data_IF_088504813959
#
_entry.id   IF_088504813959
#
_cell.length_a   1.000
_cell.length_b   1.000
_cell.length_c   1.000
_cell.angle_alpha   90.00
_cell.angle_beta   90.00
_cell.angle_gamma   90.00
#
_symmetry.space_group_name_H-M   'P 1'
#
loop_
_entity.id
_entity.type
_entity.pdbx_description
1 polymer ?
#
# COMPACT_ATOMS: atom_id res chain seq x y z
N UNK A 1 -44.17 -11.79 12.47
CA UNK A 1 -45.25 -11.23 13.93
C UNK A 1 -44.71 -9.79 14.04
N UNK A 2 -44.89 -8.64 14.23
CA UNK A 2 -44.69 -7.64 15.12
C UNK A 2 -43.94 -7.75 16.44
N UNK A 3 -42.67 -6.80 15.71
CA UNK A 3 -41.59 -7.04 17.54
C UNK A 3 -42.92 -6.56 18.67
N UNK A 4 -42.77 -7.67 19.43
CA UNK A 4 -43.31 -7.41 20.64
C UNK A 4 -41.90 -6.42 21.74
N UNK A 5 -42.41 -5.62 21.89
CA UNK A 5 -41.90 -4.39 22.85
C UNK A 5 -41.35 -3.94 24.47
N UNK A 6 -42.48 -5.26 24.61
CA UNK A 6 -42.68 -5.76 26.17
C UNK A 6 -41.59 -6.52 26.76
N UNK A 7 -41.66 -7.16 25.57
CA UNK A 7 -40.32 -8.59 25.75
C UNK A 7 -39.06 -8.34 25.06
N UNK A 8 -38.67 -7.06 25.07
CA UNK A 8 -37.30 -7.18 23.76
C UNK A 8 -35.99 -8.04 24.71
N UNK A 9 -36.25 -8.12 25.93
CA UNK A 9 -34.81 -8.93 26.51
C UNK A 9 -34.90 -10.18 26.08
N UNK A 10 -35.50 -11.04 25.81
CA UNK A 10 -35.28 -12.33 25.08
C UNK A 10 -34.97 -12.53 23.94
N UNK A 11 -35.28 -11.70 22.81
CA UNK A 11 -34.73 -11.67 21.56
C UNK A 11 -33.41 -11.11 21.35
N UNK A 12 -32.56 -9.73 22.35
CA UNK A 12 -31.51 -10.00 22.55
C UNK A 12 -30.36 -10.62 23.63
N UNK A 13 -31.30 -11.16 23.72
CA UNK A 13 -29.91 -12.13 24.89
C UNK A 13 -29.28 -13.00 24.26
N UNK A 14 -29.76 -13.59 22.91
CA UNK A 14 -29.40 -14.36 22.15
C UNK A 14 -28.49 -13.81 20.97
N UNK A 15 -27.17 -13.64 20.48
CA UNK A 15 -26.21 -13.01 19.62
C UNK A 15 -27.41 -13.37 18.45
N UNK A 16 -28.24 -11.99 17.69
CA UNK A 16 -28.50 -11.72 16.80
C UNK A 16 -28.51 -12.97 15.23
N UNK A 17 -28.86 -13.56 14.88
CA UNK A 17 -28.65 -14.49 13.43
C UNK A 17 -28.08 -13.23 12.28
N UNK A 18 -27.51 -13.54 12.15
CA UNK A 18 -26.54 -12.91 11.19
C UNK A 18 -26.73 -13.48 9.50
N UNK A 19 -28.06 -12.57 8.53
CA UNK A 19 -27.93 -13.41 7.28
C UNK A 19 -26.94 -13.10 6.32
N UNK A 20 -26.69 -14.21 5.42
CA UNK A 20 -25.95 -13.96 4.31
C UNK A 20 -26.21 -12.74 3.88
N UNK A 21 -27.57 -12.00 3.68
CA UNK A 21 -27.83 -11.36 2.49
C UNK A 21 -27.40 -10.19 3.55
N UNK A 22 -27.50 -10.02 4.41
CA UNK A 22 -27.08 -8.77 4.89
C UNK A 22 -25.08 -8.72 5.23
N UNK A 23 -24.62 -9.84 5.60
CA UNK A 23 -23.48 -9.72 5.11
C UNK A 23 -23.18 -9.50 4.21
N UNK A 24 -22.86 -9.80 2.62
CA UNK A 24 -23.61 -9.01 1.32
C UNK A 24 -23.29 -8.04 1.11
N UNK A 25 -24.35 -6.98 1.74
CA UNK A 25 -24.60 -5.78 1.68
C UNK A 25 -23.43 -5.39 2.60
N UNK A 26 -23.35 -5.29 3.88
CA UNK A 26 -22.17 -4.97 4.35
C UNK A 26 -20.31 -4.89 3.51
N UNK A 27 -19.98 -5.95 3.19
CA UNK A 27 -19.48 -5.84 2.16
C UNK A 27 -19.12 -5.49 0.62
N UNK A 28 -20.19 -5.23 0.19
CA UNK A 28 -20.55 -4.52 -1.15
C UNK A 28 -19.43 -3.44 -1.15
N UNK A 29 -19.00 -2.85 -0.62
CA UNK A 29 -17.49 -1.65 -1.06
C UNK A 29 -16.52 -2.65 -1.27
N UNK A 30 -16.44 -3.76 -0.26
CA UNK A 30 -15.13 -4.32 -0.70
C UNK A 30 -15.00 -5.14 -1.94
N UNK A 31 -16.40 -5.61 -1.98
CA UNK A 31 -16.50 -6.50 -2.90
C UNK A 31 -16.35 -5.74 -4.58
N UNK A 32 -16.66 -4.45 -4.54
CA UNK A 32 -16.61 -3.49 -5.69
C UNK A 32 -15.01 -3.67 -5.58
N UNK A 33 -14.14 -3.02 -4.71
CA UNK A 33 -13.31 -2.53 -5.14
C UNK A 33 -12.04 -3.61 -5.59
N UNK A 34 -12.21 -4.90 -5.16
CA UNK A 34 -11.72 -6.43 -5.23
C UNK A 34 -12.10 -6.75 -6.41
N UNK A 35 -13.08 -6.68 -7.40
CA UNK A 35 -13.94 -7.11 -8.11
C UNK A 35 -12.77 -6.97 -9.63
N UNK A 36 -11.97 -5.74 -9.84
CA UNK A 36 -10.78 -5.52 -10.36
C UNK A 36 -9.89 -5.46 -9.83
N UNK A 37 -8.89 -6.30 -9.74
CA UNK A 37 -8.03 -6.56 -9.37
C UNK A 37 -6.75 -5.95 -9.83
N UNK A 38 -5.40 -5.00 -9.08
CA UNK A 38 -5.25 -4.02 -9.62
C UNK A 38 -3.71 -5.12 -10.45
N UNK A 39 -2.29 -4.62 -10.74
CA UNK A 39 -1.18 -5.03 -11.35
C UNK A 39 -0.93 -5.62 -9.45
N UNK A 40 -1.04 -7.08 -9.56
CA UNK A 40 -0.55 -8.20 -8.65
C UNK A 40 0.63 -8.15 -7.53
N UNK A 41 1.60 -7.02 -7.71
CA UNK A 41 2.76 -7.23 -7.03
C UNK A 41 2.93 -7.53 -6.23
N UNK A 42 1.89 -7.45 -4.84
CA UNK A 42 1.81 -8.23 -4.21
C UNK A 42 2.19 -9.78 -3.96
N UNK A 43 1.19 -10.34 -4.64
CA UNK A 43 1.07 -11.31 -5.25
C UNK A 43 2.21 -12.20 -5.98
N UNK A 44 2.90 -11.34 -6.59
CA UNK A 44 4.07 -11.78 -7.43
C UNK A 44 5.31 -11.36 -6.24
N UNK A 45 5.44 -10.85 -4.74
CA UNK A 45 6.17 -10.94 -4.22
C UNK A 45 6.27 -12.17 -3.59
N UNK A 46 4.70 -12.23 -2.31
CA UNK A 46 4.43 -13.15 -2.29
C UNK A 46 5.18 -15.03 -2.59
N UNK A 47 5.00 -15.14 -4.28
CA UNK A 47 5.50 -16.28 -4.78
C UNK A 47 7.31 -16.12 -4.62
N UNK A 48 7.49 -14.59 -5.04
CA UNK A 48 9.45 -14.88 -5.11
C UNK A 48 9.76 -15.12 -3.81
N UNK A 49 9.31 -14.24 -2.43
CA UNK A 49 9.95 -14.88 -0.86
C UNK A 49 9.61 -16.32 -0.73
N UNK A 50 8.28 -16.79 -0.92
CA UNK A 50 8.30 -18.58 -1.15
C UNK A 50 9.56 -19.24 -1.90
N UNK A 51 9.56 -18.64 -3.14
CA UNK A 51 10.93 -19.08 -3.08
C UNK A 51 12.35 -19.95 -2.04
N UNK A 52 12.27 -18.85 -1.24
CA UNK A 52 13.43 -18.99 -0.05
C UNK A 52 12.47 -19.65 1.06
N UNK A 53 11.32 -19.04 1.38
CA UNK A 53 10.86 -19.39 2.44
C UNK A 53 9.90 -21.35 2.60
N UNK A 54 9.59 -21.72 1.61
CA UNK A 54 8.97 -22.69 1.15
C UNK A 54 7.86 -23.23 2.23
N UNK A 55 6.96 -21.97 2.32
CA UNK A 55 5.69 -22.09 3.52
C UNK A 55 4.58 -22.78 3.05
N UNK A 56 3.97 -23.79 3.62
CA UNK A 56 3.04 -24.77 3.32
C UNK A 56 2.04 -24.30 2.53
N UNK A 57 1.33 -24.79 1.48
CA UNK A 57 0.75 -23.98 0.79
C UNK A 57 -0.77 -23.62 1.57
N UNK A 58 -1.24 -24.25 2.03
CA UNK A 58 -2.27 -23.89 3.26
C UNK A 58 -2.17 -22.61 3.52
N UNK A 59 -0.91 -22.34 4.53
CA UNK A 59 -0.49 -21.23 5.21
C UNK A 59 -0.44 -20.35 4.47
N UNK A 60 -0.02 -20.71 3.31
CA UNK A 60 0.33 -19.35 2.22
C UNK A 60 -1.43 -19.03 1.95
N UNK A 61 -1.76 -19.59 1.62
CA UNK A 61 -3.25 -18.72 1.36
C UNK A 61 -3.80 -18.32 2.32
N UNK A 62 -3.83 -18.97 3.31
CA UNK A 62 -4.62 -17.72 4.68
C UNK A 62 -3.39 -16.37 4.28
N UNK A 63 -2.16 -16.45 4.02
CA UNK A 63 -1.54 -15.44 4.30
C UNK A 63 -2.18 -14.60 3.03
N UNK A 64 -1.75 -14.93 1.65
CA UNK A 64 -2.46 -14.64 1.22
C UNK A 64 -3.78 -13.70 1.15
N UNK A 65 -4.68 -14.05 1.63
CA UNK A 65 -6.04 -14.03 2.11
C UNK A 65 -5.84 -12.63 3.21
N UNK A 66 -5.42 -12.82 4.59
CA UNK A 66 -4.94 -11.63 5.16
C UNK A 66 -4.38 -10.93 4.93
N UNK A 67 -3.22 -10.85 4.03
CA UNK A 67 -3.20 -9.17 3.13
C UNK A 67 -3.37 -8.83 2.24
N UNK A 68 -4.43 -9.50 1.52
CA UNK A 68 -5.14 -8.87 0.36
C UNK A 68 -6.30 -8.38 1.14
N UNK A 69 -7.24 -8.66 2.68
CA UNK A 69 -8.01 -7.82 3.14
C UNK A 69 -7.58 -6.85 3.67
N UNK A 70 -5.93 -7.13 4.01
CA UNK A 70 -5.81 -5.82 5.12
C UNK A 70 -5.67 -4.56 3.70
N UNK A 71 -5.32 -4.81 2.82
CA UNK A 71 -4.27 -4.07 1.87
C UNK A 71 -5.79 -3.49 1.26
N UNK A 72 -6.72 -4.22 0.77
CA UNK A 72 -7.99 -3.46 0.10
C UNK A 72 -8.48 -2.90 1.12
N UNK A 73 -8.36 -3.55 2.40
CA UNK A 73 -9.26 -2.42 3.34
C UNK A 73 -8.11 -1.07 3.63
N UNK A 74 -7.10 -0.85 3.56
CA UNK A 74 -6.46 0.00 3.47
C UNK A 74 -6.70 1.03 2.44
N UNK A 75 -6.89 0.80 1.43
CA UNK A 75 -7.51 1.47 -0.18
C UNK A 75 -8.10 1.80 0.08
N UNK A 76 -9.40 1.48 0.67
CA UNK A 76 -10.81 1.89 0.84
C UNK A 76 -10.65 3.52 1.54
N UNK A 77 -9.96 3.29 3.42
CA UNK A 77 -9.69 4.50 3.97
C UNK A 77 -9.11 5.51 3.43
N UNK A 78 -7.68 5.02 2.81
CA UNK A 78 -7.11 5.71 1.75
C UNK A 78 -7.50 6.69 0.70
N UNK A 79 -8.23 6.34 0.03
CA UNK A 79 -8.79 6.89 -0.39
C UNK A 79 -10.01 7.64 -0.25
N UNK A 80 -10.44 7.62 0.52
CA UNK A 80 -11.31 8.77 1.51
C UNK A 80 -10.52 9.78 1.96
N UNK A 81 -9.35 9.41 2.78
CA UNK A 81 -8.62 10.43 3.14
C UNK A 81 -7.55 11.27 2.45
N UNK A 82 -7.48 10.83 1.59
CA UNK A 82 -6.91 11.62 0.30
C UNK A 82 -8.49 11.94 -0.66
N UNK A 83 -9.53 12.09 -0.43
CA UNK A 83 -10.15 12.49 -1.75
C UNK A 83 -10.08 12.02 -3.09
N UNK A 84 -9.59 10.94 -3.13
CA UNK A 84 -9.43 10.37 -4.41
C UNK A 84 -10.75 10.29 -4.87
N UNK A 85 -10.41 10.62 -6.72
CA UNK A 85 -11.88 10.60 -7.13
C UNK A 85 -12.01 8.74 -8.29
N UNK A 86 -10.38 8.88 -8.50
CA UNK A 86 -10.58 6.98 -9.50
C UNK A 86 -9.44 6.23 -8.63
N UNK A 87 -9.80 4.97 -8.90
CA UNK A 87 -8.81 3.66 -8.99
C UNK A 87 -8.64 2.72 -9.36
N UNK A 88 -7.78 2.78 -10.24
CA UNK A 88 -7.82 1.20 -11.73
C UNK A 88 -8.77 1.92 -12.01
N UNK A 89 -8.91 3.18 -12.33
CA UNK A 89 -9.65 3.65 -13.85
C UNK A 89 -11.02 3.78 -13.55
N UNK A 90 -11.40 3.66 -12.18
CA UNK A 90 -12.88 3.24 -11.57
C UNK A 90 -13.03 4.34 -10.67
N UNK A 91 -14.25 4.48 -10.61
CA UNK A 91 -14.19 5.64 -9.07
C UNK A 91 -14.29 5.02 -7.96
N UNK A 92 -13.76 5.51 -7.22
CA UNK A 92 -13.08 5.21 -5.76
C UNK A 92 -14.84 4.72 -5.52
N UNK A 93 -14.67 3.29 -4.24
CA UNK A 93 -15.79 3.25 -3.51
C UNK A 93 -16.83 4.08 -2.74
N UNK A 94 -15.76 5.07 -2.30
CA UNK A 94 -16.83 5.95 -1.64
C UNK A 94 -17.75 6.90 -2.04
N UNK A 95 -17.44 7.43 -3.81
CA UNK A 95 -18.36 7.98 -5.01
C UNK A 95 -19.32 7.18 -5.10
N UNK A 96 -19.42 5.94 -4.99
CA UNK A 96 -20.43 4.93 -5.44
C UNK A 96 -21.56 4.52 -3.96
N UNK A 97 -20.66 4.08 -2.79
CA UNK A 97 -21.65 3.88 -1.86
C UNK A 97 -21.59 4.81 -0.93
N UNK A 98 -21.00 5.74 -0.50
CA UNK A 98 -21.20 6.85 0.36
C UNK A 98 -19.74 6.65 1.19
N UNK A 99 -19.26 7.50 1.94
CA UNK A 99 -17.70 7.51 2.74
C UNK A 99 -18.41 6.93 3.75
N UNK A 100 -19.86 6.96 4.74
CA UNK A 100 -19.89 6.35 5.82
C UNK A 100 -19.74 4.48 5.74
N UNK A 101 -20.62 3.91 4.61
CA UNK A 101 -20.60 2.54 4.35
C UNK A 101 -19.02 2.47 4.29
N UNK A 102 -18.51 2.82 3.07
CA UNK A 102 -17.56 2.59 2.67
C UNK A 102 -16.17 2.34 3.98
N UNK A 103 -16.09 3.33 4.66
CA UNK A 103 -15.30 3.30 6.36
C UNK A 103 -15.85 2.10 6.90
N UNK A 104 -17.21 1.92 7.15
CA UNK A 104 -17.75 1.03 7.74
C UNK A 104 -16.94 -0.29 7.22
N UNK A 105 -17.31 -0.71 6.15
CA UNK A 105 -17.04 -2.06 5.31
C UNK A 105 -15.50 -1.94 5.35
N UNK A 106 -14.87 -1.11 5.40
CA UNK A 106 -13.00 -1.45 5.57
C UNK A 106 -12.98 -1.71 6.81
N UNK A 107 -12.88 -0.63 7.99
CA UNK A 107 -12.98 -1.18 9.23
C UNK A 107 -13.06 -2.77 9.89
N UNK A 108 -14.98 -2.91 9.04
CA UNK A 108 -14.79 -4.24 9.03
C UNK A 108 -14.29 -5.67 8.47
N UNK A 109 -13.97 -5.12 7.50
CA UNK A 109 -12.42 -5.78 6.51
C UNK A 109 -11.25 -6.16 7.42
N UNK A 110 -10.69 -5.33 7.84
CA UNK A 110 -9.66 -5.30 9.08
C UNK A 110 -9.95 -6.16 10.26
N UNK A 111 -11.05 -6.48 10.58
CA UNK A 111 -11.33 -7.49 11.69
C UNK A 111 -11.42 -9.07 10.76
N UNK A 112 -12.31 -8.69 9.98
CA UNK A 112 -11.99 -10.19 9.19
C UNK A 112 -10.93 -11.13 8.78
N UNK A 113 -9.87 -9.88 8.71
CA UNK A 113 -8.90 -10.13 8.17
C UNK A 113 -7.93 -10.86 9.66
N UNK A 114 -8.40 -10.67 10.88
CA UNK A 114 -8.12 -11.20 12.08
C UNK A 114 -8.44 -12.71 12.61
N UNK A 115 -10.18 -12.29 12.24
CA UNK A 115 -10.29 -13.82 11.97
C UNK A 115 -9.76 -15.18 10.70
N UNK A 116 -9.54 -14.39 9.61
CA UNK A 116 -8.58 -15.32 9.04
C UNK A 116 -7.57 -15.79 9.40
N UNK A 117 -6.68 -14.98 10.40
CA UNK A 117 -5.43 -15.11 10.83
C UNK A 117 -5.66 -16.01 12.01
N UNK A 118 -7.21 -16.05 12.54
CA UNK A 118 -6.81 -17.21 13.59
C UNK A 118 -6.57 -18.38 12.78
N UNK A 119 -7.61 -18.90 11.37
CA UNK A 119 -6.82 -20.22 10.67
C UNK A 119 -5.53 -21.19 11.14
N UNK A 120 -4.64 -19.82 10.67
CA UNK A 120 -2.96 -20.33 11.07
C UNK A 120 -2.75 -20.49 12.23
N UNK A 121 -3.76 -20.35 13.77
CA UNK A 121 -3.46 -20.75 15.01
C UNK A 121 -4.01 -21.90 15.41
N UNK A 122 -5.02 -22.35 14.42
CA UNK A 122 -6.03 -23.73 14.83
C UNK A 122 -5.34 -24.92 14.32
N UNK A 123 -4.06 -24.88 13.92
CA UNK A 123 -3.01 -26.31 13.75
C UNK A 123 -3.11 -26.79 14.56
N UNK A 124 -3.34 -28.50 14.66
CA UNK A 124 -3.70 -29.19 16.02
C UNK A 124 -2.09 -29.40 16.49
N UNK A 125 -2.26 -29.45 17.85
CA UNK A 125 -1.53 -29.79 18.93
C UNK A 125 -0.01 -30.89 18.69
N UNK A 126 -0.98 -31.49 18.27
CA UNK A 126 0.21 -33.03 18.16
C UNK A 126 0.94 -32.67 17.03
N UNK A 127 1.12 -32.07 16.22
CA UNK A 127 1.73 -31.12 14.37
C UNK A 127 2.79 -30.38 15.30
N UNK A 128 3.22 -30.12 16.54
CA UNK A 128 4.46 -29.39 17.16
C UNK A 128 5.47 -30.03 17.38
N UNK A 129 6.10 -31.05 16.99
CA UNK A 129 7.11 -31.64 17.49
C UNK A 129 7.90 -31.40 16.08
N UNK A 130 7.00 -30.79 14.88
CA UNK A 130 8.72 -30.53 13.61
C UNK A 130 8.36 -28.61 13.44
N UNK A 131 7.45 -28.06 14.36
CA UNK A 131 7.49 -26.61 13.96
C UNK A 131 7.77 -25.67 14.69
N UNK A 132 8.76 -24.85 14.19
CA UNK A 132 10.03 -24.00 14.74
C UNK A 132 9.34 -22.93 15.58
N UNK A 133 8.11 -22.34 15.60
CA UNK A 133 7.78 -21.40 15.41
C UNK A 133 6.58 -21.12 16.50
N UNK A 134 6.40 -21.66 17.72
CA UNK A 134 5.43 -21.80 18.65
C UNK A 134 5.67 -20.50 19.52
N UNK A 135 6.20 -19.31 19.37
CA UNK A 135 6.50 -18.58 19.88
C UNK A 135 6.45 -17.29 19.29
N UNK A 136 6.14 -16.84 18.03
CA UNK A 136 5.50 -15.46 17.66
C UNK A 136 3.88 -15.69 17.32
N UNK A 137 3.71 -14.41 18.63
CA UNK A 137 2.49 -14.47 18.79
C UNK A 137 1.91 -13.98 17.30
N UNK A 138 0.94 -14.21 16.33
CA UNK A 138 0.99 -13.63 15.36
C UNK A 138 -0.43 -12.42 15.10
N UNK A 139 -0.56 -12.46 16.22
CA UNK A 139 -1.66 -11.19 16.33
C UNK A 139 -0.77 -10.41 16.85
N UNK A 140 0.47 -10.42 17.51
CA UNK A 140 1.24 -9.18 17.68
C UNK A 140 1.96 -8.86 16.57
N UNK A 141 2.40 -9.87 15.37
CA UNK A 141 2.98 -9.28 14.01
C UNK A 141 1.93 -8.43 13.57
N UNK A 142 1.04 -8.52 13.22
CA UNK A 142 -0.17 -7.81 12.57
C UNK A 142 -0.38 -6.95 13.09
N UNK A 143 -0.56 -6.95 14.41
CA UNK A 143 -1.22 -5.61 15.45
C UNK A 143 0.09 -4.19 14.97
N UNK A 144 1.11 -4.90 15.35
CA UNK A 144 2.58 -3.78 15.18
C UNK A 144 2.85 -2.87 14.12
N UNK A 145 2.41 -3.92 12.74
CA UNK A 145 2.65 -3.36 11.71
C UNK A 145 1.39 -2.56 11.10
N UNK A 146 0.35 -2.91 11.85
CA UNK A 146 -0.81 -2.18 11.61
C UNK A 146 -1.08 -0.72 12.07
N UNK A 147 -0.56 -1.22 13.50
CA UNK A 147 0.00 0.50 14.16
C UNK A 147 0.67 1.34 13.15
N UNK A 148 2.26 0.74 12.57
CA UNK A 148 3.45 1.60 11.98
C UNK A 148 2.62 2.07 10.84
N UNK A 149 1.77 1.27 10.28
CA UNK A 149 0.76 1.66 8.70
C UNK A 149 0.15 2.88 9.46
N UNK A 150 -0.47 3.21 10.25
CA UNK A 150 -1.68 4.04 10.89
C UNK A 150 -0.17 5.35 11.48
N UNK A 151 0.60 5.12 11.78
CA UNK A 151 2.07 6.40 12.48
C UNK A 151 2.09 6.69 10.98
N UNK A 152 2.51 5.50 10.16
CA UNK A 152 2.73 6.80 8.84
C UNK A 152 1.66 7.31 8.18
N UNK A 153 0.68 6.72 8.19
CA UNK A 153 -0.57 7.32 7.35
C UNK A 153 -0.88 9.12 8.21
N UNK A 154 -0.70 8.78 9.42
CA UNK A 154 -1.61 9.79 10.12
C UNK A 154 -0.38 11.21 10.39
N UNK A 155 1.09 10.68 9.64
CA UNK A 155 2.22 11.92 9.93
C UNK A 155 2.19 12.32 8.35
N UNK A 156 1.94 11.37 7.80
CA UNK A 156 1.69 12.07 6.00
C UNK A 156 0.47 13.06 6.22
N UNK A 157 -0.63 12.49 6.54
CA UNK A 157 -2.04 13.41 6.54
C UNK A 157 -1.32 14.78 7.97
N UNK A 158 -0.73 14.65 8.60
CA UNK A 158 -0.56 15.63 9.48
C UNK A 158 0.27 16.86 8.17
N UNK A 159 1.16 16.18 7.84
CA UNK A 159 2.02 17.14 7.30
C UNK A 159 0.89 17.80 6.07
N UNK A 160 0.70 17.00 5.48
CA UNK A 160 -0.26 17.88 4.47
C UNK A 160 -1.55 18.65 4.98
N UNK A 161 -2.09 18.54 5.71
CA UNK A 161 -3.41 19.06 6.40
C UNK A 161 -2.74 20.81 7.02
N UNK A 162 -1.68 20.70 8.33
CA UNK A 162 -0.56 21.34 8.26
C UNK A 162 -0.07 22.35 7.49
N UNK A 163 0.34 22.22 6.44
CA UNK A 163 1.27 22.26 5.12
C UNK A 163 2.90 22.36 5.78
N UNK A 164 3.03 21.32 6.76
CA UNK A 164 4.29 21.31 7.65
C UNK A 164 5.04 20.24 6.10
N UNK A 165 6.12 20.86 5.47
CA UNK A 165 7.13 19.99 4.45
C UNK A 165 7.89 19.26 5.55
N UNK A 166 7.93 17.78 5.42
CA UNK A 166 9.00 16.75 5.97
C UNK A 166 10.08 16.91 5.61
N UNK A 167 11.49 16.62 6.43
CA UNK A 167 12.76 16.05 6.05
C UNK A 167 12.35 15.26 4.81
N UNK A 168 13.63 14.29 4.20
CA UNK A 168 13.91 13.67 3.21
C UNK A 168 13.46 12.33 4.29
N UNK A 169 14.69 12.40 5.14
CA UNK A 169 14.92 11.84 6.16
C UNK A 169 13.30 10.81 7.08
N UNK A 170 12.07 12.29 7.31
CA UNK A 170 11.12 12.19 7.86
C UNK A 170 10.28 11.29 7.25
N UNK A 171 10.10 11.88 5.89
CA UNK A 171 9.74 11.22 4.61
C UNK A 171 10.06 9.18 4.35
N UNK A 172 11.28 9.20 4.50
CA UNK A 172 11.67 8.00 4.21
C UNK A 172 10.92 6.80 5.45
N UNK A 173 11.10 7.47 6.59
CA UNK A 173 11.01 6.99 8.35
C UNK A 173 9.42 6.90 7.49
N UNK A 174 8.39 7.83 7.29
CA UNK A 174 6.90 8.11 7.32
C UNK A 174 6.82 6.84 6.19
N UNK A 175 7.08 6.47 4.77
CA UNK A 175 7.35 5.58 4.05
C UNK A 175 7.37 4.14 4.79
N UNK A 176 8.66 4.21 5.25
CA UNK A 176 8.70 2.29 5.89
C UNK A 176 7.59 2.33 6.54
N UNK A 177 7.06 3.11 7.37
CA UNK A 177 6.10 2.78 8.24
C UNK A 177 4.65 2.59 7.35
N UNK A 178 4.19 3.49 6.82
CA UNK A 178 2.97 3.10 5.93
C UNK A 178 2.79 2.34 4.87
N UNK A 179 3.65 2.02 3.72
CA UNK A 179 4.11 1.44 2.68
C UNK A 179 4.90 0.27 2.90
N UNK A 180 6.13 0.04 4.00
CA UNK A 180 6.22 -0.96 4.22
C UNK A 180 6.32 -1.67 5.64
N UNK A 181 4.74 -1.05 6.15
CA UNK A 181 4.01 -1.96 6.97
C UNK A 181 3.47 -3.14 6.36
N UNK A 182 2.99 -2.77 5.53
CA UNK A 182 1.76 -4.01 4.45
C UNK A 182 2.74 -5.15 3.99
N UNK A 183 3.85 -4.58 3.46
CA UNK A 183 4.74 -5.68 3.32
C UNK A 183 5.52 -6.61 3.92
N UNK A 184 5.94 -5.80 5.20
CA UNK A 184 6.15 -6.74 6.35
C UNK A 184 5.18 -7.54 7.12
N UNK A 185 4.24 -7.14 6.97
CA UNK A 185 2.90 -8.01 7.67
C UNK A 185 3.00 -9.41 6.88
N UNK A 186 3.06 -9.22 5.61
CA UNK A 186 3.12 -10.64 4.49
C UNK A 186 4.44 -12.01 4.54
N UNK A 187 5.51 -10.79 4.42
CA UNK A 187 6.91 -11.40 4.63
C UNK A 187 7.12 -12.17 6.01
N UNK A 188 6.85 -11.58 7.59
CA UNK A 188 6.80 -11.71 8.54
C UNK A 188 5.59 -13.09 8.94
N UNK A 189 4.68 -12.90 8.94
CA UNK A 189 3.88 -14.27 8.42
C UNK A 189 4.43 -15.18 7.95
N UNK A 190 5.05 -14.90 6.29
CA UNK A 190 5.57 -16.13 5.64
C UNK A 190 6.95 -16.60 6.64
N UNK A 191 7.51 -15.96 7.25
CA UNK A 191 8.57 -16.22 8.41
C UNK A 191 8.79 -16.90 9.16
N UNK A 192 7.15 -16.89 9.61
CA UNK A 192 6.59 -17.77 10.64
C UNK A 192 6.41 -18.95 10.34
N UNK A 193 6.02 -18.84 9.55
CA UNK A 193 5.13 -20.36 9.23
C UNK A 193 6.27 -21.12 7.58
N UNK A 194 8.11 -20.48 7.84
CA UNK A 194 9.05 -20.92 6.55
C UNK A 194 9.40 -22.12 7.35
N UNK A 195 9.15 -23.08 5.92
CA UNK A 195 10.18 -24.48 6.31
C UNK A 195 11.75 -24.78 6.04
N UNK A 196 12.24 -23.68 5.33
CA UNK A 196 13.38 -23.08 4.92
C UNK A 196 14.24 -21.85 5.27
N UNK A 197 15.14 -22.04 5.47
CA UNK A 197 15.87 -20.06 5.38
C UNK A 197 15.11 -19.99 6.85
N UNK A 198 14.50 -20.64 8.35
CA UNK A 198 14.08 -20.06 9.11
C UNK A 198 14.42 -19.04 9.91
N UNK A 199 15.68 -19.21 9.70
CA UNK A 199 16.91 -18.05 10.53
C UNK A 199 17.35 -17.06 9.81
N UNK A 200 16.84 -16.73 8.53
CA UNK A 200 17.28 -15.43 7.87
C UNK A 200 15.98 -14.16 8.24
N UNK A 201 16.64 -13.28 8.44
CA UNK A 201 15.65 -11.49 8.53
C UNK A 201 15.61 -11.33 6.81
N UNK A 202 14.57 -10.95 6.50
CA UNK A 202 14.26 -10.98 5.12
C UNK A 202 13.83 -9.13 4.80
N UNK A 203 13.53 -8.62 6.51
CA UNK A 203 12.54 -7.14 7.17
C UNK A 203 13.42 -6.43 6.20
N UNK A 204 15.02 -6.28 6.10
CA UNK A 204 15.64 -5.06 5.44
C UNK A 204 15.33 -5.24 3.83
N UNK A 205 15.25 -6.50 3.07
CA UNK A 205 15.14 -6.25 1.86
C UNK A 205 13.68 -5.94 1.62
N UNK A 206 12.41 -5.98 2.55
CA UNK A 206 11.46 -5.64 2.59
C UNK A 206 11.66 -4.13 2.64
N UNK A 207 11.91 -3.38 3.55
CA UNK A 207 12.32 -2.22 4.02
C UNK A 207 12.67 -1.87 3.25
N UNK A 208 13.59 -2.02 2.05
CA UNK A 208 14.34 -1.21 1.47
C UNK A 208 13.71 -1.23 -0.20
N UNK A 209 12.75 -2.50 -0.56
CA UNK A 209 12.17 -2.18 -1.22
C UNK A 209 10.55 -1.55 -1.11
N UNK A 210 9.88 -1.48 -0.12
CA UNK A 210 8.89 -0.58 0.35
C UNK A 210 9.40 0.95 -0.32
N UNK A 211 10.43 1.38 0.22
CA UNK A 211 10.98 3.12 -0.29
C UNK A 211 11.34 3.26 -1.11
N UNK A 212 11.52 2.13 -1.99
CA UNK A 212 11.84 2.05 -3.45
C UNK A 212 10.60 2.27 -4.40
N UNK A 213 9.79 1.24 -3.67
CA UNK A 213 8.02 1.25 -4.44
C UNK A 213 7.57 2.36 -4.41
N UNK A 214 7.37 3.28 -3.39
CA UNK A 214 6.72 4.29 -2.50
C UNK A 214 6.86 5.22 -3.34
N UNK A 215 8.74 5.86 -3.68
CA UNK A 215 9.31 6.85 -4.28
C UNK A 215 8.99 7.26 -5.59
N UNK A 216 9.23 5.10 -6.10
CA UNK A 216 8.66 5.17 -7.67
C UNK A 216 6.65 5.56 -8.10
N UNK A 217 6.49 5.39 -7.24
CA UNK A 217 4.79 5.46 -7.23
C UNK A 217 4.69 6.92 -7.41
N UNK A 218 5.26 8.11 -6.17
CA UNK A 218 5.05 9.27 -6.07
C UNK A 218 5.95 9.72 -7.34
N UNK A 219 6.94 9.32 -8.07
CA UNK A 219 7.10 10.01 -8.98
C UNK A 219 6.66 9.73 -10.45
N UNK A 220 5.58 8.28 -10.23
CA UNK A 220 5.10 8.15 -11.61
C UNK A 220 3.48 8.86 -11.74
N UNK A 221 3.54 9.01 -10.00
CA UNK A 221 1.98 9.99 -10.22
C UNK A 221 1.89 11.13 -10.94
N UNK A 222 3.00 11.90 -10.88
CA UNK A 222 3.16 13.54 -12.02
C UNK A 222 3.76 13.41 -12.54
N UNK A 223 4.15 11.58 -13.38
CA UNK A 223 4.62 11.49 -14.46
C UNK A 223 4.02 10.56 -15.60
N UNK A 224 3.21 10.02 -15.24
CA UNK A 224 2.71 9.10 -16.30
C UNK A 224 1.42 8.99 -16.75
N UNK A 225 1.32 9.15 -18.27
CA UNK A 225 -0.01 9.22 -18.33
C UNK A 225 -1.09 7.82 -18.45
N UNK A 226 -0.39 6.69 -18.23
CA UNK A 226 -1.16 5.61 -17.69
C UNK A 226 -1.50 5.54 -16.03
N UNK A 227 -0.49 6.15 -14.99
CA UNK A 227 -1.35 6.95 -13.93
C UNK A 227 -2.24 7.74 -14.06
N UNK A 228 -2.07 8.73 -15.20
CA UNK A 228 -3.34 9.78 -15.13
C UNK A 228 -4.71 9.56 -15.71
N UNK A 229 -4.40 8.40 -15.94
CA UNK A 229 -5.81 7.14 -16.58
C UNK A 229 -6.47 6.33 -15.79
N UNK A 230 -5.39 6.15 -14.36
CA UNK A 230 -5.80 4.97 -13.26
C UNK A 230 -6.25 5.54 -12.44
N UNK A 231 -5.43 6.93 -11.84
CA UNK A 231 -5.62 7.40 -10.49
C UNK A 231 -6.23 8.88 -10.89
N UNK A 232 -5.96 9.68 -12.03
CA UNK A 232 -5.88 10.87 -12.57
C UNK A 232 -4.71 11.95 -12.44
N UNK A 233 -4.43 12.91 -13.35
CA UNK A 233 -3.80 13.65 -14.15
C UNK A 233 -3.06 14.22 -12.54
N UNK A 234 -1.81 14.20 -12.01
CA UNK A 234 -0.65 14.53 -11.21
C UNK A 234 -1.97 14.52 -9.75
N UNK A 235 -2.44 13.64 -9.16
CA UNK A 235 -3.66 13.67 -7.87
C UNK A 235 -2.99 13.93 -7.11
N UNK A 236 -1.28 13.72 -6.26
CA UNK A 236 -0.61 14.22 -5.58
C UNK A 236 -0.63 15.55 -5.12
N UNK A 237 -1.25 16.37 -6.09
CA UNK A 237 -1.31 17.95 -6.12
C UNK A 237 -2.14 17.95 -6.27
N UNK A 238 -3.67 17.36 -6.01
CA UNK A 238 -4.53 17.41 -5.82
C UNK A 238 -5.02 17.34 -4.76
N UNK A 239 -4.25 15.87 -3.86
CA UNK A 239 -4.19 15.72 -2.72
C UNK A 239 -3.83 16.72 -1.32
N UNK A 240 -2.37 17.25 -2.40
CA UNK A 240 -2.07 18.45 -1.66
C UNK A 240 -0.89 18.01 -0.77
N UNK A 241 -0.36 16.53 -0.98
CA UNK A 241 0.60 15.72 -0.50
C UNK A 241 1.97 15.76 -0.83
N UNK A 242 3.06 15.70 0.26
CA UNK A 242 3.96 15.94 0.05
C UNK A 242 5.16 14.63 -0.51
N UNK A 243 4.55 14.11 -1.76
CA UNK A 243 5.31 13.43 -2.10
C UNK A 243 6.54 13.14 -2.04
N UNK A 244 7.70 12.55 -2.86
CA UNK A 244 8.84 12.81 -2.97
C UNK A 244 9.63 13.62 -3.87
N UNK A 245 9.38 13.82 -4.74
CA UNK A 245 9.64 14.91 -5.79
C UNK A 245 9.18 16.31 -5.15
N UNK A 246 8.06 16.71 -4.37
CA UNK A 246 7.27 17.48 -4.05
C UNK A 246 8.45 17.84 -2.62
N UNK A 247 8.49 16.96 -1.90
CA UNK A 247 9.81 17.04 -0.56
C UNK A 247 10.85 17.77 -1.51
N UNK A 248 11.61 17.11 -2.39
CA UNK A 248 12.56 17.97 -2.76
C UNK A 248 12.71 19.61 -3.56
N UNK A 249 11.40 18.96 -4.11
CA UNK A 249 11.41 20.63 -4.74
C UNK A 249 11.07 21.47 -3.53
N UNK A 250 10.27 21.97 -2.71
CA UNK A 250 10.25 22.60 -1.83
C UNK A 250 11.47 22.80 -0.96
N UNK A 251 12.74 21.90 -0.57
CA UNK A 251 13.65 22.08 -0.10
C UNK A 251 14.68 22.86 -0.58
N UNK A 252 14.79 22.13 -2.15
CA UNK A 252 15.40 22.92 -2.85
C UNK A 252 15.69 24.36 -3.13
N UNK A 253 14.67 24.81 -2.67
CA UNK A 253 14.74 26.27 -2.70
C UNK A 253 13.29 26.98 -1.86
N UNK A 254 13.56 27.05 -0.59
CA UNK A 254 13.29 27.00 0.40
C UNK A 254 12.54 28.37 1.11
N UNK A 255 13.28 29.66 -0.03
CA UNK A 255 12.44 30.69 -0.38
C UNK A 255 11.39 30.93 -0.95
N UNK A 256 11.17 29.56 -2.12
CA UNK A 256 9.72 29.86 -2.89
C UNK A 256 9.08 29.24 -2.63
N UNK A 257 7.65 30.18 -2.52
CA UNK A 257 6.61 29.10 -1.78
C UNK A 257 5.38 28.66 -3.03
N UNK A 258 5.84 28.95 -4.25
CA UNK A 258 5.55 28.38 -5.27
C UNK A 258 4.46 27.17 -4.95
N UNK A 259 5.29 25.69 -4.73
CA UNK A 259 4.84 24.58 -4.74
C UNK A 259 4.13 24.53 -3.54
N UNK A 260 4.27 24.97 -2.24
CA UNK A 260 3.48 25.11 -1.05
C UNK A 260 1.90 25.47 -1.22
N UNK A 261 2.29 26.68 -1.99
CA UNK A 261 1.12 27.61 -1.93
C UNK A 261 -0.17 27.02 -3.51
N UNK A 262 0.70 26.02 -4.19
CA UNK A 262 -0.16 24.94 -5.06
C UNK A 262 -0.56 23.83 -4.37
N UNK A 263 0.07 23.07 -3.41
CA UNK A 263 -0.73 21.95 -2.52
C UNK A 263 -1.47 22.46 -1.70
N UNK A 264 -1.54 23.73 -0.88
CA UNK A 264 -2.51 24.27 -0.48
C UNK A 264 -3.91 24.78 -0.81
N UNK A 265 -4.06 25.05 -2.68
CA UNK A 265 -4.89 24.84 -2.66
C UNK A 265 -5.28 23.56 -3.63
N UNK A 266 -5.17 22.84 -3.58
CA UNK A 266 -5.65 21.76 -4.03
C UNK A 266 -6.45 21.29 -4.89
N UNK A 267 -5.23 21.91 -6.42
CA UNK A 267 -6.14 22.19 -7.68
C UNK A 267 -6.79 21.04 -8.52
N UNK A 268 -7.66 21.19 -8.89
CA UNK A 268 -8.82 19.99 -9.34
C UNK A 268 -8.16 20.04 -11.18
N UNK A 269 -8.28 21.43 -11.26
CA UNK A 269 -7.84 21.80 -13.45
C UNK A 269 -6.37 21.30 -13.55
N UNK A 270 -5.97 21.61 -14.68
CA UNK A 270 -4.29 20.98 -14.89
C UNK A 270 -3.62 22.04 -15.29
N UNK A 271 -4.03 23.38 -14.84
CA UNK A 271 -3.02 24.77 -14.97
C UNK A 271 -2.35 24.59 -13.93
N UNK A 272 -2.46 24.39 -12.72
CA UNK A 272 -1.73 24.38 -11.72
C UNK A 272 -1.36 23.56 -11.64
N UNK A 273 -1.35 22.09 -11.83
CA UNK A 273 -0.80 20.90 -11.66
C UNK A 273 0.80 21.09 -13.01
N UNK A 274 0.37 21.38 -14.19
CA UNK A 274 1.38 21.12 -15.10
C UNK A 274 2.71 22.59 -14.75
N UNK A 275 1.99 23.61 -14.12
CA UNK A 275 2.89 25.06 -13.72
C UNK A 275 3.67 24.27 -12.68
N UNK A 276 3.48 23.35 -11.61
CA UNK A 276 3.87 22.93 -10.31
C UNK A 276 5.06 21.65 -11.20
N UNK A 277 4.48 21.08 -12.32
CA UNK A 277 5.33 19.81 -12.37
C UNK A 277 6.73 21.06 -13.79
N UNK A 278 6.09 21.49 -14.14
CA UNK A 278 7.29 22.79 -14.93
C UNK A 278 8.15 22.87 -14.33
N UNK A 279 8.02 23.42 -12.75
CA UNK A 279 8.73 23.98 -11.89
C UNK A 279 9.66 22.50 -11.18
N UNK A 280 8.85 21.79 -11.16
CA UNK A 280 9.70 20.37 -10.95
C UNK A 280 10.70 19.68 -11.27
N UNK A 281 10.72 19.97 -12.75
CA UNK A 281 11.06 19.69 -13.60
C UNK A 281 12.44 20.42 -13.77
N UNK A 282 11.96 22.14 -13.99
CA UNK A 282 13.22 22.92 -14.58
C UNK A 282 13.58 23.90 -13.90
N UNK A 283 13.24 23.66 -12.52
CA UNK A 283 13.90 24.93 -11.58
C UNK A 283 14.68 23.89 -10.57
N UNK A 284 13.76 22.99 -10.01
CA UNK A 284 14.36 22.21 -8.99
C UNK A 284 14.98 21.28 -9.13
N UNK A 285 15.20 20.85 -10.34
CA UNK A 285 15.50 19.20 -11.01
C UNK A 285 15.15 17.95 -10.21
N UNK A 286 14.11 17.98 -9.62
CA UNK A 286 13.28 17.04 -8.73
C UNK A 286 13.32 15.55 -9.02
N UNK A 287 13.17 16.12 -10.48
CA UNK A 287 12.51 14.06 -11.55
C UNK A 287 14.18 13.82 -11.26
N UNK A 288 15.20 14.81 -11.88
CA UNK A 288 16.36 13.94 -12.07
C UNK A 288 16.75 13.78 -10.65
N UNK A 289 16.99 14.35 -9.58
CA UNK A 289 17.18 14.07 -8.15
C UNK A 289 16.10 12.52 -8.16
N UNK A 290 14.87 12.46 -8.31
CA UNK A 290 14.18 11.17 -7.65
C UNK A 290 14.48 10.27 -8.65
N UNK A 291 14.79 10.36 -9.91
CA UNK A 291 15.08 8.83 -10.71
C UNK A 291 16.43 8.68 -10.55
N UNK A 292 17.42 9.53 -9.74
CA UNK A 292 19.22 8.75 -9.37
C UNK A 292 18.87 8.59 -8.26
N UNK A 293 18.16 8.83 -7.41
CA UNK A 293 17.58 8.57 -5.91
C UNK A 293 17.08 6.52 -6.11
N UNK A 294 16.31 6.84 -6.90
CA UNK A 294 15.07 5.72 -7.22
C UNK A 294 16.51 4.57 -7.58
N UNK A 295 16.93 5.44 -8.34
CA UNK A 295 18.20 4.14 -9.68
C UNK A 295 19.48 3.15 -8.00
N UNK A 296 19.01 4.58 -7.05
CA UNK A 296 20.58 3.67 -6.16
C UNK A 296 19.49 3.00 -5.54
N UNK A 297 18.60 3.59 -4.98
CA UNK A 297 17.42 1.99 -4.29
C UNK A 297 16.98 1.17 -4.60
N UNK A 298 17.27 0.86 -6.12
CA UNK A 298 17.29 -0.51 -7.29
C UNK A 298 18.30 -1.14 -6.87
N UNK A 299 19.66 -0.72 -7.36
CA UNK A 299 20.80 -1.32 -6.69
C UNK A 299 20.84 -1.72 -5.85
N UNK A 300 20.53 -0.75 -4.42
CA UNK A 300 20.70 -1.71 -3.28
C UNK A 300 19.71 -2.76 -2.65
N UNK A 301 18.49 -2.86 -3.40
CA UNK A 301 17.48 -3.67 -3.31
C UNK A 301 18.11 -5.08 -4.41
N UNK A 302 19.16 -4.90 -5.56
CA UNK A 302 19.81 -5.77 -6.26
C UNK A 302 20.48 -6.72 -5.02
N UNK A 303 21.70 -5.99 -5.12
CA UNK A 303 22.79 -6.30 -4.09
C UNK A 303 22.35 -6.70 -2.77
N UNK A 304 21.28 -6.58 -2.04
CA UNK A 304 20.48 -7.22 -1.17
C UNK A 304 20.25 -8.59 -1.50
N UNK A 305 19.40 -8.60 -2.49
CA UNK A 305 18.92 -9.75 -3.24
C UNK A 305 20.06 -10.69 -3.66
N UNK A 306 21.23 -10.41 -3.99
CA UNK A 306 22.59 -11.21 -4.02
C UNK A 306 23.09 -11.63 -2.68
N UNK A 307 23.00 -10.87 -2.05
CA UNK A 307 23.78 -11.14 -0.66
C UNK A 307 22.30 -12.19 0.02
N UNK A 308 21.24 -12.20 -0.29
CA UNK A 308 20.46 -13.47 0.31
C UNK A 308 20.55 -14.88 -0.46
N UNK A 309 21.36 -14.52 -1.29
CA UNK A 309 21.65 -15.95 -2.28
C UNK A 309 20.69 -15.98 -4.01
N UNK A 310 20.08 -15.01 -4.17
CA UNK A 310 19.74 -14.78 -5.54
C UNK A 310 18.46 -15.18 -5.31
N UNK A 311 17.29 -14.14 -6.07
CA UNK A 311 16.06 -13.97 -6.29
C UNK A 311 15.73 -14.01 -7.61
N UNK A 312 15.82 -14.53 -8.58
CA UNK A 312 15.14 -14.42 -10.51
C UNK A 312 13.53 -13.51 -10.49
N UNK A 313 12.52 -14.11 -9.52
CA UNK A 313 11.79 -13.77 -9.81
C UNK A 313 11.23 -12.22 -8.71
N UNK A 314 12.15 -12.02 -7.52
CA UNK A 314 12.71 -10.44 -7.31
C UNK A 314 12.88 -9.73 -8.06
N UNK A 315 14.27 -10.15 -9.12
CA UNK A 315 14.98 -9.52 -9.99
C UNK A 315 13.81 -9.58 -11.19
N UNK A 316 13.34 -10.15 -11.76
CA UNK A 316 12.14 -9.54 -12.62
C UNK A 316 11.24 -8.95 -12.41
N UNK A 317 10.72 -8.28 -10.50
CA UNK A 317 9.72 -7.46 -10.84
C UNK A 317 10.76 -6.20 -10.86
N UNK A 318 12.08 -6.11 -10.30
CA UNK A 318 12.73 -4.94 -10.26
C UNK A 318 12.49 -4.30 -12.14
N UNK A 319 12.68 -5.54 -12.62
CA UNK A 319 13.03 -5.34 -13.97
C UNK A 319 11.67 -4.80 -14.65
N UNK A 320 10.43 -4.80 -14.11
CA UNK A 320 9.04 -4.85 -14.34
C UNK A 320 8.95 -3.25 -14.00
N UNK A 321 9.45 -3.02 -12.40
CA UNK A 321 9.23 -1.57 -11.88
C UNK A 321 10.14 -0.40 -12.69
N UNK A 322 11.21 -0.93 -13.05
CA UNK A 322 12.38 -0.07 -13.68
C UNK A 322 12.13 1.20 -13.88
N UNK A 323 11.92 2.33 -14.13
CA UNK A 323 12.14 3.27 -14.60
C UNK A 323 13.15 4.30 -15.55
N UNK A 324 13.01 4.22 -16.69
CA UNK A 324 14.36 4.75 -17.44
C UNK A 324 14.95 5.70 -16.97
N UNK A 325 15.92 6.41 -17.29
CA UNK A 325 16.41 7.75 -16.83
C UNK A 325 16.10 8.95 -18.15
N UNK A 326 15.75 8.13 -18.87
CA UNK A 326 15.56 8.96 -20.54
C UNK A 326 14.08 9.58 -20.65
N UNK A 327 12.89 9.72 -19.90
CA UNK A 327 11.90 9.77 -19.86
C UNK A 327 11.65 11.77 -20.23
N UNK A 328 13.07 12.19 -20.60
CA UNK A 328 13.21 13.86 -20.52
C UNK A 328 12.24 14.69 -21.95
N UNK A 329 12.30 12.96 -23.39
CA UNK A 329 11.88 14.26 -24.16
C UNK A 329 10.46 13.99 -24.88
N UNK A 330 9.98 14.30 -24.44
CA UNK A 330 8.17 14.65 -24.95
C UNK A 330 8.55 14.42 -26.42
N UNK A 331 7.77 12.92 -26.70
CA UNK A 331 7.82 12.60 -28.02
C UNK A 331 6.89 10.91 -28.37
N UNK A 332 5.86 10.71 -28.28
CA UNK A 332 4.62 9.60 -28.59
C UNK A 332 6.21 8.21 -29.19
N UNK A 333 5.98 7.63 -27.97
CA UNK A 333 6.14 6.06 -28.18
C UNK A 333 5.25 5.31 -27.20
N UNK A 334 4.02 4.57 -27.81
CA UNK A 334 3.72 3.09 -27.62
C UNK A 334 4.99 2.34 -27.22
N UNK A 335 5.20 2.18 -26.18
CA UNK A 335 5.87 1.11 -25.79
C UNK A 335 4.40 0.28 -25.29
N UNK A 336 4.16 -0.50 -25.91
CA UNK A 336 3.15 -1.36 -25.30
C UNK A 336 4.27 -2.68 -24.96
N UNK A 337 4.52 -2.15 -23.11
CA UNK A 337 4.90 -2.87 -22.21
C UNK A 337 3.62 -4.45 -21.83
N UNK A 338 3.53 -4.86 -22.87
CA UNK A 338 2.97 -6.45 -22.71
C UNK A 338 3.56 -7.17 -21.37
N UNK A 339 4.13 -6.46 -20.27
CA UNK A 339 4.92 -7.35 -19.86
C UNK A 339 4.35 -7.59 -18.21
N UNK A 340 3.84 -7.91 -17.33
CA UNK A 340 3.19 -8.14 -16.03
C UNK A 340 1.38 -7.04 -15.10
#
# INVERSE_FOLDING_TARGET
MPLDISNLLSPIQEPAFWPESSERVILEPYTYITSKPGKEIRTLLIEAFNKWLSVPREQLDVISRVVRMLHSASLMVDDIEDGAQLRRGQPVAHRIYGIPQTINTANYVYFLAYKELAILRNHDPKDDEVRVVANKDLDLVVTEELLALHRGQGLEIFWRDSLQCPTEQEYISMVNNKTGGLFRIAIKLMMACATTNIDVDYVPLVNLFGVYFQIRDDYMNLQSTEYSNNKGFAEDLTEGKFSFPIVHGVRADEKNRVILNVLQKRPTTPTLKHHTIDHLRYKTSSFDYTLNVTSSLEQQVRAEIARLGGNDQLEGILDALHVPMDVGAVGTTESSSRVL
#
